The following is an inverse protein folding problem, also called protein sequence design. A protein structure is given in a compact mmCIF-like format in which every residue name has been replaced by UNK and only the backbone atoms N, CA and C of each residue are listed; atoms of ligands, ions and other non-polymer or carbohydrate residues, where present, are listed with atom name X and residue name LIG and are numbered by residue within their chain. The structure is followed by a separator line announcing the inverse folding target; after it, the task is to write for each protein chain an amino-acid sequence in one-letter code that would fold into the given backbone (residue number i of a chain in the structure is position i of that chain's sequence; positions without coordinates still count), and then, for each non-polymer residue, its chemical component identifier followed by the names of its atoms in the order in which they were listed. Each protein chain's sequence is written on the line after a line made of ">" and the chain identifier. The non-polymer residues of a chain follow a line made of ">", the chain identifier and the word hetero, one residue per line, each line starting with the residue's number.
data_IF_354713477588
#
_entry.id   IF_354713477588
#
_cell.length_a   1.000
_cell.length_b   1.000
_cell.length_c   1.000
_cell.angle_alpha   90.00
_cell.angle_beta   90.00
_cell.angle_gamma   90.00
#
_symmetry.space_group_name_H-M   'P 1'
#
loop_
_entity.id
_entity.type
_entity.pdbx_description
1 polymer ?
#
# COMPACT_ATOMS: atom_id res chain seq x y z
N UNK A 1 0.89 -16.45 -34.45
CA UNK A 1 1.23 -16.92 -32.89
C UNK A 1 2.21 -15.34 -32.49
N UNK A 2 2.84 -15.37 -33.94
CA UNK A 2 3.85 -14.11 -33.15
C UNK A 2 3.14 -12.99 -33.11
N UNK A 3 1.87 -12.36 -33.95
CA UNK A 3 1.50 -11.45 -33.37
C UNK A 3 0.93 -11.09 -31.97
N UNK A 4 0.09 -12.28 -31.44
CA UNK A 4 -0.25 -11.98 -30.36
C UNK A 4 0.58 -11.92 -29.33
N UNK A 5 1.99 -12.33 -29.07
CA UNK A 5 3.18 -12.26 -28.21
C UNK A 5 3.43 -10.90 -28.47
N UNK A 6 3.46 -10.54 -29.64
CA UNK A 6 4.22 -8.80 -29.73
C UNK A 6 3.28 -7.81 -29.04
N UNK A 7 1.91 -8.31 -28.95
CA UNK A 7 0.64 -7.32 -28.78
C UNK A 7 0.84 -7.49 -26.75
N UNK A 8 0.93 -8.59 -25.97
CA UNK A 8 1.22 -8.19 -24.96
C UNK A 8 2.29 -7.92 -24.49
N UNK A 9 3.33 -8.05 -24.92
CA UNK A 9 4.49 -7.17 -24.16
C UNK A 9 4.60 -5.96 -24.34
N UNK A 10 3.58 -5.65 -25.50
CA UNK A 10 3.75 -4.25 -26.05
C UNK A 10 2.42 -3.51 -25.05
N UNK A 11 1.68 -4.26 -24.26
CA UNK A 11 0.17 -3.92 -23.75
C UNK A 11 0.80 -3.85 -22.17
N UNK A 12 1.77 -4.71 -21.72
CA UNK A 12 2.51 -4.69 -20.59
C UNK A 12 3.07 -3.41 -20.54
N UNK A 13 3.80 -3.61 -21.30
CA UNK A 13 5.01 -2.17 -20.93
C UNK A 13 4.29 -0.69 -21.12
N UNK A 14 2.92 -0.51 -21.77
CA UNK A 14 2.41 0.51 -22.16
C UNK A 14 1.39 0.74 -20.72
N UNK A 15 0.68 0.06 -20.07
CA UNK A 15 0.32 -0.30 -19.02
C UNK A 15 0.97 -0.10 -17.56
N UNK A 16 2.11 -0.83 -17.28
CA UNK A 16 3.22 -0.17 -16.50
C UNK A 16 3.94 0.82 -16.66
N UNK A 17 3.85 1.96 -17.93
CA UNK A 17 4.17 3.20 -17.15
C UNK A 17 3.26 4.26 -17.16
N UNK A 18 2.13 3.79 -17.93
CA UNK A 18 1.20 4.78 -17.80
C UNK A 18 0.52 4.69 -16.11
N UNK A 19 0.70 3.57 -15.49
CA UNK A 19 -0.18 3.33 -14.11
C UNK A 19 0.92 4.21 -13.01
N UNK A 20 2.68 3.67 -13.25
CA UNK A 20 3.61 4.33 -12.57
C UNK A 20 3.29 6.20 -12.76
N UNK A 21 3.01 6.48 -14.00
CA UNK A 21 3.13 7.93 -14.44
C UNK A 21 2.13 8.44 -14.08
N UNK A 22 0.52 8.11 -13.49
CA UNK A 22 0.20 8.50 -13.08
C UNK A 22 0.17 9.05 -11.83
N UNK A 23 1.03 8.61 -11.15
CA UNK A 23 1.18 8.95 -9.45
C UNK A 23 2.46 9.38 -9.28
N UNK A 24 3.58 9.57 -10.46
CA UNK A 24 4.41 10.27 -10.60
C UNK A 24 5.75 9.60 -9.97
N UNK A 25 5.44 8.13 -9.82
CA UNK A 25 6.63 7.48 -9.82
C UNK A 25 7.97 7.55 -10.43
N UNK A 26 8.74 7.67 -9.41
CA UNK A 26 10.39 8.31 -9.92
C UNK A 26 11.36 7.24 -8.64
N UNK A 27 12.73 6.86 -8.98
CA UNK A 27 13.88 6.23 -8.48
C UNK A 27 13.80 7.04 -7.47
N UNK A 28 13.96 6.75 -6.01
CA UNK A 28 14.63 7.30 -4.76
C UNK A 28 15.44 8.29 -5.08
N UNK A 29 16.73 7.47 -5.91
CA UNK A 29 18.15 8.71 -6.05
C UNK A 29 18.08 8.94 -7.23
N UNK A 30 18.35 8.51 -8.48
CA UNK A 30 18.66 9.28 -9.33
C UNK A 30 17.52 9.89 -9.76
N UNK A 31 16.06 10.27 -9.72
CA UNK A 31 14.87 10.43 -9.66
C UNK A 31 14.37 10.39 -10.97
N UNK A 32 15.17 9.23 -11.62
CA UNK A 32 14.54 9.10 -12.93
C UNK A 32 13.16 8.59 -13.06
N UNK A 33 12.80 8.59 -14.09
CA UNK A 33 10.89 7.79 -14.38
C UNK A 33 11.24 6.28 -14.03
N UNK A 34 10.05 6.11 -12.95
CA UNK A 34 10.65 4.70 -12.53
C UNK A 34 10.22 3.79 -13.72
N UNK A 35 9.96 4.01 -14.97
CA UNK A 35 9.85 2.75 -16.00
C UNK A 35 11.15 2.53 -16.80
N UNK A 36 12.60 3.43 -16.09
CA UNK A 36 14.05 3.06 -16.10
C UNK A 36 14.38 1.76 -15.90
N UNK A 37 13.40 1.32 -14.38
CA UNK A 37 13.68 0.64 -14.01
C UNK A 37 13.31 -1.01 -14.44
N UNK A 38 11.80 -0.83 -15.04
CA UNK A 38 11.10 -1.75 -15.55
C UNK A 38 11.58 -1.96 -16.59
N UNK A 39 12.18 -1.18 -17.16
CA UNK A 39 12.75 -1.37 -18.61
C UNK A 39 14.61 -2.37 -18.58
N UNK A 40 15.21 -2.04 -17.28
CA UNK A 40 16.11 -2.79 -16.85
C UNK A 40 16.09 -3.96 -16.79
N UNK A 41 14.54 -4.31 -16.07
CA UNK A 41 14.24 -5.94 -15.09
C UNK A 41 13.54 -6.49 -16.67
N UNK A 42 12.67 -6.24 -17.52
CA UNK A 42 12.55 -6.57 -18.64
C UNK A 42 13.68 -7.18 -19.70
N UNK A 43 14.42 -6.21 -19.36
CA UNK A 43 15.62 -6.39 -20.32
C UNK A 43 16.29 -7.65 -20.00
N UNK A 44 16.85 -7.93 -18.68
CA UNK A 44 17.31 -8.64 -18.31
C UNK A 44 16.69 -10.01 -18.08
N UNK A 45 15.43 -9.72 -18.37
CA UNK A 45 14.92 -11.04 -18.26
C UNK A 45 14.53 -12.03 -19.38
N UNK A 46 14.82 -11.06 -20.72
CA UNK A 46 14.73 -11.03 -21.93
C UNK A 46 15.95 -12.03 -22.32
N UNK A 47 16.98 -11.55 -21.89
CA UNK A 47 18.18 -11.95 -22.08
C UNK A 47 18.60 -13.61 -21.54
N UNK A 48 17.43 -14.11 -20.93
CA UNK A 48 17.40 -15.50 -20.49
C UNK A 48 16.00 -17.04 -20.77
N UNK A 49 14.72 -15.74 -21.51
CA UNK A 49 13.76 -16.29 -21.75
C UNK A 49 13.25 -15.61 -23.13
N UNK A 50 12.68 -16.42 -24.15
CA UNK A 50 11.91 -15.54 -24.49
C UNK A 50 10.20 -15.60 -24.08
N UNK A 51 9.72 -16.48 -23.28
CA UNK A 51 8.29 -16.45 -22.97
C UNK A 51 7.89 -15.10 -22.76
N UNK A 52 6.98 -14.86 -23.55
CA UNK A 52 5.96 -13.56 -23.79
C UNK A 52 5.46 -13.49 -22.25
N UNK A 53 5.32 -14.64 -21.26
CA UNK A 53 4.22 -14.26 -19.89
C UNK A 53 5.02 -13.48 -19.12
N UNK A 54 6.40 -14.46 -19.05
CA UNK A 54 7.43 -13.80 -17.84
C UNK A 54 8.04 -12.69 -18.21
N UNK A 55 8.19 -12.15 -19.58
CA UNK A 55 8.94 -11.24 -19.82
C UNK A 55 7.32 -10.12 -19.64
N UNK A 56 6.24 -10.13 -19.63
CA UNK A 56 5.17 -9.12 -19.67
C UNK A 56 5.12 -8.58 -18.19
N UNK A 57 5.29 -9.96 -17.45
CA UNK A 57 5.43 -10.10 -15.70
C UNK A 57 6.30 -9.38 -15.53
N UNK A 58 7.63 -9.02 -15.93
CA UNK A 58 8.80 -8.41 -15.64
C UNK A 58 8.20 -6.98 -15.74
N UNK A 59 7.64 -6.39 -16.99
CA UNK A 59 7.50 -4.94 -17.03
C UNK A 59 5.63 -5.21 -15.80
N UNK A 60 5.44 -5.95 -15.26
CA UNK A 60 4.29 -5.59 -14.65
C UNK A 60 4.32 -5.97 -13.06
N UNK A 61 5.87 -6.50 -12.64
CA UNK A 61 5.98 -6.85 -11.24
C UNK A 61 6.11 -5.99 -10.24
N UNK A 62 6.37 -4.81 -9.92
CA UNK A 62 5.58 -3.80 -9.02
C UNK A 62 4.46 -2.79 -9.48
N UNK A 63 3.34 -3.47 -10.35
CA UNK A 63 2.08 -2.84 -10.68
C UNK A 63 1.39 -2.66 -9.41
N UNK A 64 1.28 -4.09 -8.77
CA UNK A 64 0.83 -3.90 -7.86
C UNK A 64 0.62 -3.25 -6.38
N UNK A 65 2.05 -3.65 -6.53
CA UNK A 65 2.67 -3.23 -4.95
C UNK A 65 2.56 -1.45 -4.77
N UNK A 66 2.72 -0.71 -5.82
CA UNK A 66 3.69 0.63 -6.00
C UNK A 66 2.75 1.23 -6.32
N UNK A 67 1.07 1.08 -7.04
CA UNK A 67 0.22 1.65 -7.95
C UNK A 67 -1.15 1.04 -7.36
N UNK A 68 -2.42 1.59 -7.33
CA UNK A 68 -3.42 2.00 -7.37
C UNK A 68 -4.34 0.42 -7.71
N UNK A 69 -3.24 -0.31 -8.93
CA UNK A 69 -4.00 -1.67 -9.46
C UNK A 69 -3.72 -2.57 -8.96
N UNK A 70 -4.92 -3.52 -9.25
CA UNK A 70 -5.40 -4.77 -8.40
C UNK A 70 -5.04 -6.05 -9.86
N UNK A 71 -4.46 -7.00 -8.88
CA UNK A 71 -4.13 -8.37 -9.63
C UNK A 71 -5.74 -8.33 -10.38
N UNK A 72 -6.40 -8.00 -9.93
CA UNK A 72 -7.67 -8.28 -10.79
C UNK A 72 -7.76 -7.93 -12.14
N UNK A 73 -7.62 -6.55 -12.38
CA UNK A 73 -7.05 -5.70 -13.69
C UNK A 73 -5.78 -6.41 -14.44
N UNK A 74 -4.93 -7.08 -13.79
CA UNK A 74 -4.05 -7.26 -14.42
C UNK A 74 -4.16 -8.97 -14.99
N UNK A 75 -5.18 -9.39 -14.09
CA UNK A 75 -5.94 -10.98 -14.67
C UNK A 75 -7.21 -10.63 -15.59
N UNK A 76 -7.65 -9.33 -15.91
CA UNK A 76 -8.55 -9.05 -16.94
C UNK A 76 -8.06 -8.70 -18.35
N UNK A 77 -6.14 -7.88 -18.34
CA UNK A 77 -6.05 -7.55 -19.36
C UNK A 77 -5.24 -8.31 -19.72
N UNK A 78 -4.25 -9.01 -19.09
CA UNK A 78 -3.42 -9.82 -19.31
C UNK A 78 -3.36 -11.43 -19.27
N UNK A 79 -4.14 -12.03 -18.56
CA UNK A 79 -4.50 -13.08 -18.38
C UNK A 79 -4.22 -13.82 -16.81
N UNK A 80 -4.55 -15.11 -16.32
CA UNK A 80 -4.75 -15.61 -16.00
C UNK A 80 -3.00 -16.09 -15.10
N UNK A 81 -2.57 -16.12 -16.36
CA UNK A 81 -0.94 -16.77 -16.18
C UNK A 81 -0.15 -15.67 -15.29
N UNK A 82 -0.10 -14.39 -16.06
CA UNK A 82 0.30 -12.91 -16.14
C UNK A 82 0.06 -13.23 -14.64
N UNK A 83 -1.09 -12.91 -14.33
CA UNK A 83 -1.90 -12.11 -13.20
C UNK A 83 -0.92 -13.30 -11.76
N UNK A 84 -1.00 -14.68 -12.37
CA UNK A 84 -0.14 -15.33 -11.21
C UNK A 84 1.05 -15.13 -11.01
N UNK A 85 1.90 -14.94 -12.02
CA UNK A 85 3.20 -14.38 -11.52
C UNK A 85 3.86 -13.37 -11.43
N UNK A 86 2.49 -12.46 -11.32
CA UNK A 86 2.69 -10.81 -10.29
C UNK A 86 2.19 -11.56 -9.42
N UNK A 87 1.09 -12.21 -8.75
CA UNK A 87 0.49 -12.35 -7.69
C UNK A 87 1.63 -12.98 -6.74
N UNK A 88 2.31 -13.72 -7.37
CA UNK A 88 3.94 -14.58 -6.77
C UNK A 88 5.19 -13.57 -6.16
N UNK A 89 5.39 -12.57 -7.15
CA UNK A 89 6.25 -11.39 -6.79
C UNK A 89 5.65 -10.44 -5.90
N UNK A 90 4.62 -10.58 -5.39
CA UNK A 90 3.84 -9.33 -4.74
C UNK A 90 3.94 -9.54 -3.19
N UNK A 91 4.48 -8.69 -2.31
CA UNK A 91 4.49 -9.00 -1.09
C UNK A 91 3.12 -9.72 -0.22
N UNK A 92 3.09 -10.33 0.81
CA UNK A 92 1.60 -10.78 1.27
C UNK A 92 1.80 -10.53 2.43
N UNK A 93 2.49 -9.75 3.28
CA UNK A 93 2.57 -9.38 4.79
C UNK A 93 2.10 -8.03 4.88
N UNK A 94 1.58 -8.15 5.73
CA UNK A 94 0.74 -7.31 6.68
C UNK A 94 1.68 -5.73 7.37
N UNK A 95 0.77 -4.89 7.76
CA UNK A 95 1.57 -4.17 8.64
C UNK A 95 1.01 -4.86 10.13
N UNK A 96 0.52 -5.50 10.44
CA UNK A 96 0.04 -6.10 11.74
C UNK A 96 0.47 -7.30 11.46
N UNK A 97 1.41 -7.87 11.03
CA UNK A 97 2.45 -9.02 10.85
C UNK A 97 3.44 -9.18 11.67
N UNK A 98 3.51 -8.24 12.62
CA UNK A 98 4.88 -7.41 13.53
C UNK A 98 5.66 -7.05 12.73
N UNK A 99 6.71 -7.02 13.63
CA UNK A 99 8.35 -5.78 12.81
C UNK A 99 8.53 -6.47 11.55
N UNK A 100 9.54 -5.97 10.94
CA UNK A 100 9.89 -5.45 10.15
C UNK A 100 10.61 -7.43 9.76
N UNK A 101 11.40 -7.72 10.48
CA UNK A 101 12.04 -9.39 10.57
C UNK A 101 10.65 -10.23 10.11
N UNK A 102 9.89 -9.99 11.18
CA UNK A 102 8.72 -11.09 10.89
C UNK A 102 8.07 -10.80 9.39
N UNK A 103 7.92 -9.82 9.10
CA UNK A 103 7.06 -9.57 7.83
C UNK A 103 7.80 -9.97 6.49
N UNK A 104 9.23 -9.69 6.76
CA UNK A 104 10.06 -10.15 5.99
C UNK A 104 10.66 -11.76 5.14
N UNK A 105 10.28 -12.47 6.68
CA UNK A 105 10.31 -13.71 6.93
C UNK A 105 8.97 -14.48 5.91
N UNK A 106 8.03 -13.52 6.09
CA UNK A 106 6.17 -14.25 5.21
C UNK A 106 6.53 -13.85 4.29
N UNK A 107 7.14 -12.91 3.39
CA UNK A 107 7.22 -12.40 1.78
C UNK A 107 8.11 -13.51 1.71
N UNK A 108 9.72 -13.72 2.26
CA UNK A 108 10.31 -14.89 1.67
C UNK A 108 9.74 -16.11 1.62
N UNK A 109 8.80 -16.37 3.20
CA UNK A 109 8.04 -17.91 2.41
C UNK A 109 7.24 -18.05 1.27
N UNK A 110 6.73 -16.92 0.89
CA UNK A 110 5.73 -16.67 -0.38
C UNK A 110 6.39 -16.95 -1.66
N UNK A 111 7.76 -16.30 -1.37
CA UNK A 111 8.83 -16.05 -2.63
C UNK A 111 9.21 -18.01 -2.83
N UNK A 112 9.54 -18.45 -1.87
CA UNK A 112 9.91 -19.67 -1.81
C UNK A 112 9.14 -20.56 -2.70
N UNK A 113 7.44 -20.34 -2.40
CA UNK A 113 6.74 -21.11 -2.88
C UNK A 113 6.26 -20.83 -4.64
N UNK A 114 6.89 -19.13 -4.45
CA UNK A 114 6.78 -19.03 -6.02
C UNK A 114 7.09 -20.14 -7.32
N UNK A 115 6.48 -19.69 -8.50
CA UNK A 115 7.30 -20.67 -9.59
C UNK A 115 8.58 -19.77 -10.13
N UNK A 116 9.65 -21.06 -10.34
CA UNK A 116 10.68 -20.64 -11.49
C UNK A 116 10.33 -19.29 -11.93
N UNK A 117 9.98 -18.92 -12.68
CA UNK A 117 9.58 -17.84 -13.49
C UNK A 117 9.27 -16.67 -13.08
N UNK A 118 8.56 -16.79 -11.75
CA UNK A 118 8.25 -15.45 -10.78
C UNK A 118 9.90 -15.31 -10.63
N UNK A 119 10.48 -16.46 -9.62
CA UNK A 119 11.81 -16.24 -8.86
C UNK A 119 12.77 -15.76 -10.23
N UNK A 120 12.59 -16.03 -11.19
CA UNK A 120 13.97 -15.78 -12.67
C UNK A 120 13.25 -14.18 -12.70
N UNK A 121 12.47 -13.31 -12.67
CA UNK A 121 12.05 -12.14 -12.37
C UNK A 121 12.09 -11.43 -11.16
N UNK A 122 12.34 -12.39 -10.07
CA UNK A 122 12.56 -11.33 -8.84
C UNK A 122 14.44 -11.27 -8.82
N UNK A 123 14.87 -12.10 -9.33
CA UNK A 123 16.51 -12.66 -9.07
C UNK A 123 16.80 -11.06 -10.31
N UNK A 124 16.37 -10.89 -11.58
CA UNK A 124 16.43 -9.42 -12.15
C UNK A 124 16.59 -8.08 -11.84
N UNK A 125 14.81 -8.20 -10.73
CA UNK A 125 14.55 -6.96 -9.91
C UNK A 125 15.74 -6.83 -8.82
N UNK A 126 15.77 -7.78 -8.60
CA UNK A 126 17.19 -7.77 -7.53
C UNK A 126 18.51 -7.27 -7.83
N UNK A 127 18.85 -7.90 -9.14
CA UNK A 127 20.10 -7.30 -9.67
C UNK A 127 20.29 -5.93 -9.85
N UNK A 128 19.06 -5.26 -10.48
CA UNK A 128 18.82 -3.60 -10.91
C UNK A 128 18.60 -2.88 -9.58
N UNK A 129 17.87 -3.26 -8.47
CA UNK A 129 17.76 -2.76 -6.98
C UNK A 129 18.84 -2.84 -6.73
N UNK A 130 19.63 -3.78 -6.54
CA UNK A 130 21.30 -3.85 -5.54
C UNK A 130 21.96 -2.88 -6.45
N UNK A 131 22.29 -2.61 -8.21
CA UNK A 131 22.91 -1.42 -8.47
C UNK A 131 22.88 -0.46 -8.42
N UNK A 132 21.72 0.27 -7.63
CA UNK A 132 20.97 1.59 -7.97
C UNK A 132 21.63 1.91 -6.17
N UNK A 133 21.03 0.75 -5.40
CA UNK A 133 21.25 0.97 -4.11
C UNK A 133 22.52 1.32 -3.79
N UNK A 134 23.39 0.39 -3.86
CA UNK A 134 24.84 0.53 -3.84
C UNK A 134 25.23 1.46 -4.13
N UNK A 135 25.31 1.61 -4.83
CA UNK A 135 26.28 3.35 -5.90
C UNK A 135 25.64 4.56 -4.77
N UNK A 136 24.20 4.77 -4.93
CA UNK A 136 23.73 6.06 -4.51
C UNK A 136 23.54 6.06 -2.28
N UNK A 137 23.03 5.17 -1.67
CA UNK A 137 23.08 4.89 -0.19
C UNK A 137 23.56 3.81 0.01
N UNK A 138 24.96 4.34 0.45
CA UNK A 138 26.07 2.96 1.31
C UNK A 138 25.25 2.30 3.18
N UNK A 139 24.70 3.55 3.41
CA UNK A 139 23.66 3.07 4.25
C UNK A 139 22.69 2.48 4.36
N UNK A 140 21.43 2.86 3.13
CA UNK A 140 20.53 2.01 2.87
C UNK A 140 20.84 0.09 2.37
N UNK A 141 22.09 0.32 1.63
CA UNK A 141 22.95 -0.72 0.99
C UNK A 141 23.17 -1.94 2.17
N UNK A 142 23.21 -1.67 3.37
CA UNK A 142 23.64 -2.54 4.40
C UNK A 142 22.66 -3.37 4.80
N UNK A 143 21.69 -2.57 5.02
CA UNK A 143 20.20 -3.56 5.09
C UNK A 143 19.82 -4.37 4.31
N UNK A 144 19.68 -3.94 2.56
CA UNK A 144 19.07 -4.41 1.61
C UNK A 144 19.73 -5.47 1.47
N UNK A 145 21.06 -5.52 1.58
CA UNK A 145 22.67 -6.55 1.23
C UNK A 145 22.22 -7.48 1.92
N UNK A 146 21.78 -7.65 3.13
CA UNK A 146 21.14 -8.26 4.45
C UNK A 146 19.89 -9.19 4.14
N UNK A 147 18.77 -8.21 3.25
CA UNK A 147 17.70 -8.86 2.84
C UNK A 147 17.74 -9.27 1.64
N UNK A 148 18.62 -9.39 0.68
CA UNK A 148 18.52 -9.65 -0.87
C UNK A 148 19.66 -11.01 -0.57
N UNK A 149 20.66 -11.40 0.75
CA UNK A 149 21.47 -12.75 1.02
C UNK A 149 20.32 -13.54 1.42
N UNK A 150 19.17 -13.36 2.22
CA UNK A 150 18.20 -14.07 2.79
C UNK A 150 17.01 -14.40 1.63
N UNK A 151 17.01 -13.68 0.37
CA UNK A 151 15.96 -14.23 -0.72
C UNK A 151 16.90 -14.80 -1.56
N UNK A 152 18.21 -14.57 -1.65
CA UNK A 152 19.11 -15.57 -2.68
C UNK A 152 19.11 -17.11 -2.15
N UNK A 153 18.64 -17.29 -1.00
CA UNK A 153 18.51 -18.90 -0.27
C UNK A 153 17.64 -20.14 -0.97
N UNK A 154 15.99 -18.77 -0.97
CA UNK A 154 15.21 -19.59 -1.61
C UNK A 154 14.78 -19.31 -3.65
N UNK A 155 15.39 -19.00 -4.08
CA UNK A 155 15.39 -18.01 -5.43
C UNK A 155 16.24 -19.17 -6.34
N UNK A 156 16.83 -19.95 -5.50
CA UNK A 156 17.76 -20.82 -6.37
C UNK A 156 17.04 -22.24 -7.77
N UNK A 157 16.06 -21.80 -7.00
CA UNK A 157 15.14 -22.68 -8.68
C UNK A 157 15.20 -21.52 -9.58
N UNK A 158 15.34 -20.15 -9.43
CA UNK A 158 14.91 -19.61 -10.85
C UNK A 158 16.15 -19.49 -12.12
N UNK A 159 16.47 -18.70 -13.07
CA UNK A 159 17.09 -19.22 -13.85
C UNK A 159 18.63 -18.76 -13.33
N UNK A 160 19.30 -19.91 -13.69
CA UNK A 160 21.02 -20.22 -13.48
C UNK A 160 21.39 -18.93 -13.45
N UNK A 161 21.89 -18.37 -14.99
CA UNK A 161 22.52 -17.20 -15.23
C UNK A 161 22.27 -16.39 -14.52
N UNK A 162 21.02 -15.68 -14.20
CA UNK A 162 20.65 -14.43 -13.50
C UNK A 162 20.82 -14.64 -12.23
N UNK A 163 20.51 -15.81 -11.61
CA UNK A 163 21.32 -16.53 -9.93
C UNK A 163 22.44 -16.25 -9.62
N UNK A 164 23.35 -16.26 -10.89
CA UNK A 164 25.17 -16.24 -10.41
C UNK A 164 25.10 -15.37 -10.76
N UNK A 165 24.73 -14.16 -11.37
CA UNK A 165 24.53 -12.91 -11.37
C UNK A 165 24.04 -12.27 -10.35
N UNK A 166 23.18 -12.31 -9.78
CA UNK A 166 22.66 -11.57 -8.54
C UNK A 166 23.71 -12.19 -7.60
N UNK A 167 23.99 -13.14 -7.03
CA UNK A 167 25.27 -13.79 -6.36
C UNK A 167 26.35 -12.96 -6.85
N UNK A 168 26.87 -12.75 -7.92
CA UNK A 168 27.82 -11.67 -7.77
C UNK A 168 27.84 -10.47 -7.97
N UNK A 169 26.83 -10.02 -7.90
CA UNK A 169 25.93 -8.62 -7.58
C UNK A 169 26.22 -8.46 -6.27
N UNK A 170 25.51 -8.97 -5.64
CA UNK A 170 25.94 -9.40 -4.06
C UNK A 170 26.77 -9.12 -3.36
N UNK A 171 27.63 -10.01 -3.79
CA UNK A 171 29.30 -10.39 -3.32
C UNK A 171 29.75 -8.94 -3.66
N UNK A 172 29.80 -8.42 -4.69
CA UNK A 172 30.76 -6.96 -4.86
C UNK A 172 29.95 -5.97 -4.46
N UNK A 173 28.77 -5.76 -4.06
CA UNK A 173 28.17 -4.70 -3.01
C UNK A 173 28.72 -5.02 -1.65
N UNK A 174 28.45 -6.26 -1.21
CA UNK A 174 28.87 -6.42 0.13
C UNK A 174 30.69 -5.71 0.56
N UNK A 175 31.23 -6.32 -0.47
CA UNK A 175 32.66 -6.08 -0.55
C UNK A 175 33.05 -4.57 -0.42
N UNK A 176 32.05 -3.75 -0.87
CA UNK A 176 31.96 -2.26 -0.96
C UNK A 176 31.59 -1.58 0.14
N UNK A 177 30.83 -2.18 1.31
CA UNK A 177 30.21 -1.98 2.36
C UNK A 177 31.25 -1.95 3.33
N UNK A 178 31.45 -0.29 4.21
CA UNK A 178 32.25 -0.74 5.64
C UNK A 178 31.78 -1.06 6.54
N UNK A 179 32.65 -1.95 7.69
CA UNK A 179 32.05 -2.73 8.59
C UNK A 179 31.74 -1.42 9.82
N UNK A 180 32.52 -0.67 9.45
CA UNK A 180 32.09 0.71 10.62
C UNK A 180 30.88 1.83 10.68
N UNK A 181 30.36 1.37 9.50
CA UNK A 181 28.71 2.08 9.91
C UNK A 181 27.68 1.32 10.41
N UNK A 182 27.82 1.20 11.97
CA UNK A 182 26.54 1.22 13.14
C UNK A 182 25.66 1.34 12.28
N UNK A 183 24.49 0.36 12.60
CA UNK A 183 23.22 -0.39 12.08
C UNK A 183 22.60 1.05 12.98
N UNK A 184 21.98 1.90 12.14
CA UNK A 184 20.51 2.62 12.84
C UNK A 184 19.77 2.11 11.74
N UNK A 185 18.64 0.88 12.72
CA UNK A 185 17.72 0.18 12.46
C UNK A 185 16.25 1.07 11.66
N UNK A 186 16.45 2.42 11.66
CA UNK A 186 15.29 3.19 11.42
C UNK A 186 15.63 3.97 9.98
N UNK A 187 15.65 3.25 8.85
CA UNK A 187 16.06 3.86 7.64
C UNK A 187 14.13 4.17 6.84
N UNK A 188 13.33 3.34 7.24
CA UNK A 188 12.22 4.02 6.70
C UNK A 188 11.63 5.28 7.02
N UNK A 189 12.55 5.88 6.66
CA UNK A 189 11.79 7.49 7.45
C UNK A 189 10.98 8.22 6.31
N UNK A 190 10.56 7.78 5.84
CA UNK A 190 9.47 8.60 4.59
C UNK A 190 8.17 8.35 4.86
N UNK A 191 8.07 7.70 6.32
CA UNK A 191 6.66 7.20 7.67
C UNK A 191 7.48 7.56 8.49
N UNK A 192 6.46 8.44 9.10
CA UNK A 192 7.20 9.10 10.34
C UNK A 192 5.56 8.74 11.54
N UNK A 193 6.11 7.87 12.68
CA UNK A 193 4.94 7.64 13.31
C UNK A 193 4.73 9.02 14.38
N UNK A 194 3.47 8.81 14.32
CA UNK A 194 2.62 9.78 15.39
C UNK A 194 3.87 10.02 17.09
N UNK A 195 3.90 11.74 17.25
CA UNK A 195 4.68 11.58 18.72
C UNK A 195 3.57 11.68 19.48
N UNK A 196 2.13 11.85 19.08
CA UNK A 196 1.61 12.01 20.27
C UNK A 196 1.04 10.41 21.51
N UNK A 197 0.00 11.00 22.33
CA UNK A 197 -0.01 9.99 23.33
C UNK A 197 -0.43 8.50 23.15
N UNK A 198 1.16 7.78 23.72
CA UNK A 198 0.24 6.45 23.01
C UNK A 198 -0.56 5.84 23.32
N UNK A 199 -0.71 6.00 24.37
CA UNK A 199 -1.96 5.11 25.03
C UNK A 199 -3.23 5.33 24.51
N UNK A 200 -3.36 6.80 23.95
CA UNK A 200 -4.58 7.00 23.31
C UNK A 200 -4.57 6.25 21.66
N UNK A 201 -3.29 6.73 21.08
CA UNK A 201 -3.35 5.91 19.70
C UNK A 201 -3.83 4.62 19.43
N UNK A 202 -3.25 3.88 20.83
CA UNK A 202 -3.52 2.34 21.27
C UNK A 202 -4.81 1.88 21.42
N UNK A 203 -5.34 2.85 21.92
CA UNK A 203 -6.94 2.62 22.65
C UNK A 203 -7.96 2.66 20.82
N UNK A 204 -7.26 3.65 19.80
CA UNK A 204 -8.05 3.77 19.06
C UNK A 204 -7.53 2.82 17.74
N UNK A 205 -6.54 2.34 17.85
CA UNK A 205 -6.01 1.28 16.95
C UNK A 205 -7.03 -0.24 17.12
N UNK A 206 -6.93 -0.18 18.61
CA UNK A 206 -7.86 -1.33 19.27
C UNK A 206 -9.30 -0.98 18.93
N UNK A 207 -9.78 -0.22 18.53
CA UNK A 207 -11.30 0.23 18.88
C UNK A 207 -12.20 -0.52 17.64
N UNK A 208 -11.66 -0.80 16.51
CA UNK A 208 -11.99 -0.76 15.48
C UNK A 208 -11.55 -2.41 14.51
N UNK A 209 -12.44 -2.96 14.41
CA UNK A 209 -11.76 -4.97 13.18
C UNK A 209 -12.28 -5.00 12.40
N UNK A 210 -12.07 -5.96 11.83
CA UNK A 210 -12.75 -6.35 10.58
C UNK A 210 -13.75 -6.62 10.54
N UNK A 211 -14.61 -7.09 11.22
CA UNK A 211 -16.13 -7.81 11.50
C UNK A 211 -16.96 -6.45 11.40
N UNK A 212 -16.13 -5.08 11.82
CA UNK A 212 -17.55 -4.13 12.50
C UNK A 212 -18.01 -3.40 11.07
N UNK A 213 -17.30 -3.62 10.01
CA UNK A 213 -17.73 -3.50 8.30
C UNK A 213 -17.63 -4.39 7.32
N UNK A 214 -17.25 -5.73 8.19
CA UNK A 214 -17.72 -6.67 6.94
C UNK A 214 -18.82 -6.79 6.58
N UNK A 215 -19.35 -7.50 5.20
CA UNK A 215 -20.53 -7.61 4.98
C UNK A 215 -21.04 -9.36 4.93
N UNK A 216 -22.36 -9.40 5.52
CA UNK A 216 -22.21 -11.16 5.38
C UNK A 216 -22.17 -11.28 3.96
N UNK A 217 -21.61 -12.79 3.86
CA UNK A 217 -21.42 -13.66 2.63
C UNK A 217 -22.22 -15.01 2.66
N UNK A 218 -22.91 -14.81 1.60
CA UNK A 218 -23.99 -16.11 1.38
C UNK A 218 -22.77 -16.92 0.71
N UNK A 219 -23.17 -18.17 0.72
CA UNK A 219 -22.72 -19.51 0.29
C UNK A 219 -23.04 -20.22 -0.20
N UNK A 220 -23.49 -20.60 -1.66
CA UNK A 220 -24.14 -21.46 -2.67
C UNK A 220 -23.46 -23.02 -3.00
N UNK A 221 -23.84 -24.19 -2.81
CA UNK A 221 -23.52 -25.25 -3.05
C UNK A 221 -22.71 -25.11 -4.63
N UNK A 222 -21.48 -25.52 -4.60
CA UNK A 222 -20.61 -26.10 -6.05
C UNK A 222 -21.95 -26.06 -7.15
N UNK A 223 -22.61 -26.70 -7.31
CA UNK A 223 -23.12 -27.72 -8.05
C UNK A 223 -24.31 -26.58 -8.45
N UNK A 224 -24.71 -25.69 -7.36
CA UNK A 224 -25.44 -24.90 -8.24
C UNK A 224 -25.55 -23.94 -9.28
N UNK A 225 -26.78 -24.03 -10.30
CA UNK A 225 -26.97 -23.33 -11.09
C UNK A 225 -26.02 -22.00 -11.25
N UNK A 226 -25.82 -21.89 -12.36
CA UNK A 226 -25.22 -20.14 -12.52
C UNK A 226 -26.68 -18.91 -12.68
N UNK A 227 -27.34 -19.88 -13.10
CA UNK A 227 -29.00 -19.46 -13.51
C UNK A 227 -29.43 -18.35 -12.40
N UNK A 228 -29.50 -19.55 -11.53
CA UNK A 228 -29.87 -19.71 -9.64
C UNK A 228 -29.15 -18.62 -8.90
N UNK A 229 -27.53 -18.83 -8.97
CA UNK A 229 -26.98 -18.23 -8.34
C UNK A 229 -26.63 -16.58 -8.51
N UNK A 230 -27.18 -16.12 -10.12
CA UNK A 230 -27.33 -14.82 -10.29
C UNK A 230 -28.65 -14.07 -9.68
N UNK A 231 -29.90 -15.46 -9.80
CA UNK A 231 -31.04 -14.80 -9.55
C UNK A 231 -31.27 -14.05 -7.91
N UNK A 232 -30.33 -15.24 -6.81
CA UNK A 232 -29.81 -15.12 -6.08
C UNK A 232 -29.21 -13.57 -5.38
N UNK A 233 -28.17 -13.35 -6.43
CA UNK A 233 -27.17 -12.79 -6.36
C UNK A 233 -28.06 -10.88 -5.86
N UNK A 234 -28.94 -11.33 -7.50
CA UNK A 234 -29.48 -9.67 -8.01
C UNK A 234 -30.80 -9.47 -6.75
N UNK A 235 -31.43 -10.70 -6.48
CA UNK A 235 -32.45 -10.06 -5.29
C UNK A 235 -31.82 -9.75 -4.22
N UNK A 236 -30.47 -10.21 -3.73
CA UNK A 236 -29.93 -9.74 -2.59
C UNK A 236 -29.20 -8.56 -3.00
N UNK A 237 -29.09 -7.93 -3.84
CA UNK A 237 -27.67 -7.42 -4.23
C UNK A 237 -26.28 -7.46 -3.84
N UNK A 238 -26.03 -8.51 -4.15
CA UNK A 238 -24.54 -9.27 -3.74
C UNK A 238 -23.75 -9.07 -4.85
N UNK A 239 -22.44 -8.88 -4.84
CA UNK A 239 -21.49 -8.35 -6.08
C UNK A 239 -20.80 -10.35 -5.69
N UNK A 240 -20.70 -10.56 -4.24
CA UNK A 240 -19.63 -11.93 -4.43
C UNK A 240 -20.43 -13.01 -3.82
N UNK A 241 -20.58 -14.42 -4.05
CA UNK A 241 -21.04 -15.37 -3.29
C UNK A 241 -19.73 -16.11 -2.96
N UNK A 242 -19.91 -17.05 -1.41
CA UNK A 242 -18.60 -17.57 -1.50
C UNK A 242 -19.26 -19.59 -1.83
N UNK A 243 -18.74 -20.39 -2.16
CA UNK A 243 -19.03 -21.52 -2.82
C UNK A 243 -18.50 -22.93 -1.54
N UNK A 244 -19.37 -23.87 -1.61
CA UNK A 244 -18.99 -24.84 -0.67
C UNK A 244 -19.46 -26.42 -1.14
N UNK A 245 -18.59 -26.63 -0.45
CA UNK A 245 -18.65 -28.18 -1.09
C UNK A 245 -18.47 -29.18 0.60
N UNK A 246 -19.34 -29.94 0.15
CA UNK A 246 -19.62 -31.15 1.60
C UNK A 246 -19.67 -30.29 3.16
N UNK A 247 -20.19 -29.25 2.96
CA UNK A 247 -20.02 -27.95 4.34
C UNK A 247 -19.45 -27.26 4.55
N UNK A 248 -17.98 -27.01 3.81
CA UNK A 248 -16.78 -26.13 3.95
C UNK A 248 -16.44 -25.36 2.72
N UNK A 249 -15.93 -24.06 2.69
CA UNK A 249 -16.26 -23.25 2.03
C UNK A 249 -14.82 -23.07 1.51
N UNK A 250 -14.94 -23.43 -0.17
CA UNK A 250 -13.65 -24.09 -0.90
C UNK A 250 -13.17 -22.89 -1.96
N UNK A 251 -14.30 -21.52 -1.88
CA UNK A 251 -13.71 -20.66 -3.07
C UNK A 251 -15.00 -20.17 -3.06
N UNK A 252 -14.91 -18.98 -4.28
CA UNK A 252 -15.84 -17.41 -4.25
C UNK A 252 -16.49 -17.31 -5.91
N UNK A 253 -17.47 -16.59 -6.00
CA UNK A 253 -17.68 -16.28 -6.81
C UNK A 253 -18.57 -14.79 -7.17
N UNK A 254 -18.19 -14.01 -8.39
CA UNK A 254 -18.55 -12.56 -8.57
C UNK A 254 -20.00 -12.61 -9.58
N UNK A 255 -20.57 -11.66 -9.27
CA UNK A 255 -21.98 -11.65 -9.86
C UNK A 255 -21.36 -11.46 -11.63
N UNK A 256 -20.55 -10.55 -11.76
CA UNK A 256 -20.04 -10.39 -13.06
C UNK A 256 -18.89 -11.64 -14.13
N UNK A 257 -18.95 -12.82 -13.73
CA UNK A 257 -17.58 -13.83 -13.75
C UNK A 257 -19.17 -15.07 -14.50
N UNK A 258 -20.32 -15.20 -13.65
CA UNK A 258 -21.22 -16.34 -13.98
C UNK A 258 -21.69 -16.48 -15.70
N UNK A 259 -21.04 -17.32 -16.01
CA UNK A 259 -21.91 -17.14 -17.22
C UNK A 259 -22.43 -18.81 -16.79
N UNK A 260 -23.22 -19.33 -18.45
CA UNK A 260 -24.02 -20.36 -18.36
C UNK A 260 -23.27 -21.73 -17.61
N UNK A 261 -24.03 -22.78 -17.05
CA UNK A 261 -23.47 -24.07 -16.16
C UNK A 261 -23.88 -23.64 -14.98
N UNK A 262 -22.39 -24.49 -13.77
CA UNK A 262 -23.00 -24.60 -12.51
C UNK A 262 -21.80 -23.28 -11.91
N UNK A 263 -22.10 -22.72 -10.88
CA UNK A 263 -20.65 -22.21 -10.17
C UNK A 263 -19.55 -22.69 -9.93
N UNK A 264 -19.38 -23.58 -9.65
CA UNK A 264 -17.84 -24.45 -9.63
C UNK A 264 -16.95 -24.23 -11.06
N UNK A 265 -17.29 -23.96 -11.65
CA UNK A 265 -16.63 -23.85 -13.35
C UNK A 265 -16.59 -22.54 -13.17
N UNK A 266 -16.91 -21.16 -12.37
CA UNK A 266 -16.37 -19.90 -12.65
C UNK A 266 -15.75 -19.64 -11.02
N UNK A 267 -15.66 -20.72 -10.43
CA UNK A 267 -14.75 -20.60 -8.75
C UNK A 267 -13.13 -19.92 -8.67
N UNK A 268 -13.38 -19.43 -7.78
CA UNK A 268 -12.27 -18.45 -7.82
C UNK A 268 -11.18 -19.33 -6.16
N UNK A 269 -10.46 -19.73 -6.67
CA UNK A 269 -9.67 -19.96 -4.83
C UNK A 269 -9.55 -18.87 -4.23
N UNK A 270 -9.35 -18.63 -3.06
CA UNK A 270 -8.92 -17.37 -2.27
C UNK A 270 -7.21 -17.34 -2.05
N UNK A 271 -6.73 -16.46 -2.45
CA UNK A 271 -5.52 -15.73 -2.80
C UNK A 271 -4.67 -15.27 -1.32
N UNK A 272 -3.37 -16.17 -1.50
CA UNK A 272 -2.61 -15.93 0.14
C UNK A 272 -2.82 -14.33 0.33
N UNK A 273 -3.35 -14.19 1.34
CA UNK A 273 -3.27 -13.15 2.71
C UNK A 273 -4.63 -12.22 2.52
N UNK A 274 -5.40 -12.83 1.81
CA UNK A 274 -6.71 -12.50 1.25
C UNK A 274 -7.99 -12.60 2.06
N UNK A 275 -7.57 -13.20 3.25
CA UNK A 275 -8.61 -13.84 4.24
C UNK A 275 -8.15 -13.47 5.21
N UNK A 276 -8.66 -12.81 6.53
CA UNK A 276 -8.06 -12.23 7.50
C UNK A 276 -8.68 -12.82 9.22
N UNK A 277 -8.92 -12.44 10.05
CA UNK A 277 -9.83 -12.88 11.42
C UNK A 277 -10.45 -11.45 11.58
N UNK A 278 -11.70 -11.88 12.07
CA UNK A 278 -12.57 -10.98 12.03
C UNK A 278 -12.04 -9.43 13.52
N UNK A 279 -10.91 -10.18 14.20
CA UNK A 279 -10.52 -9.01 15.01
C UNK A 279 -8.90 -8.19 14.14
N UNK A 280 -8.88 -8.50 12.71
CA UNK A 280 -7.97 -7.86 12.00
C UNK A 280 -8.21 -6.56 11.90
N UNK A 281 -7.02 -5.85 11.89
CA UNK A 281 -7.07 -4.20 12.16
C UNK A 281 -7.73 -3.39 10.91
N UNK A 282 -8.08 -2.09 10.70
CA UNK A 282 -8.45 -1.77 9.59
C UNK A 282 -7.33 -1.43 8.74
N UNK A 283 -6.20 -1.02 9.09
CA UNK A 283 -4.90 -0.58 8.90
C UNK A 283 -5.07 -2.18 8.43
N UNK A 284 -4.84 -3.50 8.15
CA UNK A 284 -4.54 -4.47 7.41
C UNK A 284 -5.72 -4.94 6.16
N UNK A 285 -6.74 -4.15 6.41
CA UNK A 285 -7.85 -4.46 5.46
C UNK A 285 -7.50 -3.39 4.60
N UNK A 286 -7.31 -2.42 4.59
CA UNK A 286 -6.87 -1.15 3.84
C UNK A 286 -5.40 -1.57 3.05
N UNK A 287 -4.65 -2.25 3.61
CA UNK A 287 -3.53 -3.06 3.00
C UNK A 287 -3.84 -4.03 1.74
N UNK A 288 -4.55 -4.78 2.26
CA UNK A 288 -5.41 -6.03 1.51
C UNK A 288 -6.10 -5.46 -0.09
N UNK A 289 -7.48 -4.63 0.70
CA UNK A 289 -7.53 -3.74 -0.31
C UNK A 289 -6.86 -2.82 -1.64
N UNK A 290 -5.42 -2.62 -1.28
CA UNK A 290 -4.69 -2.03 -2.39
C UNK A 290 -4.44 -2.91 -3.36
N UNK A 291 -3.96 -3.90 -3.13
CA UNK A 291 -3.89 -5.16 -4.31
C UNK A 291 -4.95 -6.45 -4.58
N UNK A 292 -5.93 -6.71 -3.74
CA UNK A 292 -7.10 -7.50 -4.04
C UNK A 292 -8.44 -6.52 -4.16
N UNK A 293 -9.53 -6.66 -5.08
CA UNK A 293 -10.78 -5.91 -4.75
C UNK A 293 -12.02 -6.32 -3.49
N UNK A 294 -11.44 -8.00 -3.05
CA UNK A 294 -12.18 -8.08 -1.78
C UNK A 294 -10.87 -9.17 -0.77
N UNK A 295 -11.54 -8.53 0.35
CA UNK A 295 -10.86 -8.87 1.53
C UNK A 295 -11.76 -9.84 2.13
N UNK A 296 -11.27 -10.99 2.65
CA UNK A 296 -12.79 -12.02 2.92
C UNK A 296 -12.64 -12.09 4.96
N UNK A 297 -13.61 -12.46 5.56
CA UNK A 297 -13.59 -12.14 6.81
C UNK A 297 -13.61 -13.72 7.20
N UNK A 298 -12.75 -13.78 8.22
CA UNK A 298 -13.14 -15.13 9.24
C UNK A 298 -13.40 -14.98 10.21
N UNK A 299 -14.65 -15.46 10.83
CA UNK A 299 -14.86 -15.56 12.52
C UNK A 299 -15.26 -16.99 13.02
N UNK A 300 -14.54 -17.83 13.72
CA UNK A 300 -14.24 -18.71 14.48
C UNK A 300 -13.67 -19.63 13.26
N UNK A 301 -12.98 -19.30 12.56
CA UNK A 301 -12.76 -20.33 11.18
C UNK A 301 -13.30 -20.42 10.32
N UNK A 302 -14.78 -20.05 9.88
CA UNK A 302 -15.14 -20.01 8.69
C UNK A 302 -15.91 -18.39 8.00
N UNK A 303 -15.09 -18.66 6.86
CA UNK A 303 -15.74 -17.09 5.83
C UNK A 303 -16.92 -16.92 5.99
N UNK A 304 -16.84 -16.10 6.92
CA UNK A 304 -18.37 -15.36 6.50
C UNK A 304 -18.62 -13.71 6.01
N UNK A 305 -17.64 -13.09 6.24
CA UNK A 305 -17.79 -11.73 5.67
C UNK A 305 -17.14 -11.75 4.78
N UNK A 306 -17.37 -10.61 4.14
CA UNK A 306 -16.11 -9.56 2.90
C UNK A 306 -16.22 -8.30 3.10
N UNK A 307 -14.92 -7.48 2.75
CA UNK A 307 -14.84 -6.26 2.73
C UNK A 307 -14.39 -6.07 1.26
N UNK A 308 -14.89 -4.93 0.38
CA UNK A 308 -14.30 -4.45 -0.39
C UNK A 308 -14.35 -2.75 -0.77
N UNK A 309 -13.89 -2.02 -1.62
CA UNK A 309 -13.20 -0.84 -1.22
C UNK A 309 -14.61 -0.32 -0.79
N UNK A 310 -16.08 -0.66 -1.14
CA UNK A 310 -17.33 0.50 -0.76
C UNK A 310 -17.31 -0.11 0.52
N UNK A 311 -16.75 -0.58 1.29
CA UNK A 311 -17.22 -0.83 2.73
C UNK A 311 -16.62 0.50 2.97
N UNK A 312 -15.43 0.96 2.84
CA UNK A 312 -14.28 2.42 3.28
C UNK A 312 -15.65 3.10 3.45
N UNK A 313 -16.45 3.68 2.62
CA UNK A 313 -17.69 4.55 3.04
C UNK A 313 -18.31 4.43 4.00
N UNK A 314 -18.25 3.21 4.70
CA UNK A 314 -19.18 3.24 5.98
C UNK A 314 -18.78 4.13 7.32
N UNK A 315 -19.71 4.97 8.06
CA UNK A 315 -19.32 5.59 8.86
C UNK A 315 -18.49 4.93 9.80
N UNK A 316 -18.39 3.99 10.16
CA UNK A 316 -17.02 3.48 11.26
C UNK A 316 -15.97 3.37 10.91
N UNK A 317 -15.77 2.91 9.35
CA UNK A 317 -14.26 3.93 8.80
C UNK A 317 -13.93 5.15 8.60
N UNK A 318 -15.28 5.94 8.20
CA UNK A 318 -15.01 7.71 8.08
C UNK A 318 -14.76 8.20 9.76
N UNK A 319 -15.41 7.65 10.93
CA UNK A 319 -14.55 7.80 12.09
C UNK A 319 -13.54 7.58 12.39
N UNK A 320 -12.48 6.68 12.10
CA UNK A 320 -11.63 5.87 11.98
C UNK A 320 -10.50 6.74 10.88
N UNK A 321 -11.25 7.26 10.25
CA UNK A 321 -9.87 8.22 9.04
C UNK A 321 -10.02 9.11 9.89
N UNK A 322 -11.01 10.10 10.41
CA UNK A 322 -11.30 11.28 11.03
C UNK A 322 -10.65 11.70 12.46
N UNK A 323 -10.23 10.22 13.18
CA UNK A 323 -10.08 9.95 14.04
C UNK A 323 -7.62 10.12 13.77
N UNK A 324 -7.51 9.69 12.49
CA UNK A 324 -6.57 9.49 11.89
C UNK A 324 -5.95 11.27 11.44
N UNK A 325 -6.76 11.48 10.89
CA UNK A 325 -6.65 12.92 10.40
C UNK A 325 -6.83 14.27 11.70
N UNK A 326 -7.43 13.50 13.07
CA UNK A 326 -6.95 14.11 14.29
C UNK A 326 -5.42 14.34 14.75
N UNK A 327 -4.86 13.16 14.56
CA UNK A 327 -3.69 12.77 15.12
C UNK A 327 -2.58 13.67 13.96
N UNK A 328 -3.26 13.81 12.73
CA UNK A 328 -2.06 14.54 12.00
C UNK A 328 -2.17 16.06 12.27
N UNK A 329 -3.61 16.51 12.63
CA UNK A 329 -3.44 17.82 13.08
C UNK A 329 -3.16 18.71 14.46
N UNK A 330 -3.29 17.19 15.13
CA UNK A 330 -2.69 17.36 16.70
C UNK A 330 -0.96 17.66 16.15
N UNK A 331 -0.07 16.72 15.72
CA UNK A 331 1.40 16.66 14.75
C UNK A 331 1.65 17.80 14.46
N UNK A 332 0.97 17.94 13.82
CA UNK A 332 0.86 19.78 13.06
C UNK A 332 1.18 20.99 13.91
N UNK A 333 0.17 20.96 15.34
CA UNK A 333 -0.03 21.88 16.24
C UNK A 333 1.46 22.04 16.81
N UNK A 334 1.61 20.73 17.11
CA UNK A 334 2.96 20.59 18.18
C UNK A 334 4.02 20.75 17.33
N UNK A 335 4.49 20.56 16.21
CA UNK A 335 5.31 20.78 15.16
C UNK A 335 5.83 22.37 15.58
N UNK A 336 4.68 22.84 14.63
CA UNK A 336 4.51 24.37 14.96
C UNK A 336 4.97 24.97 16.47
N UNK A 337 4.60 24.50 17.28
CA UNK A 337 5.15 25.24 18.68
C UNK A 337 6.47 24.82 19.12
N UNK A 338 6.87 23.75 18.45
CA UNK A 338 8.39 23.33 18.59
C UNK A 338 9.59 23.89 17.89
N UNK A 339 8.72 24.80 16.57
CA UNK A 339 9.90 25.19 15.51
C UNK A 339 9.69 26.84 15.88
N UNK A 340 8.68 27.19 15.88
CA UNK A 340 7.92 28.65 15.88
C UNK A 340 7.38 29.11 17.34
N UNK A 341 8.89 28.96 18.64
CA UNK A 341 7.93 29.43 19.82
C UNK A 341 7.32 30.90 19.61
N UNK A 342 6.79 31.49 20.27
CA UNK A 342 6.03 32.77 20.69
C UNK A 342 5.41 32.90 19.67
N UNK A 343 4.65 32.37 18.75
CA UNK A 343 3.87 33.04 17.59
C UNK A 343 4.58 33.34 16.29
N UNK A 344 6.31 33.17 16.26
CA UNK A 344 6.78 33.34 15.11
C UNK A 344 6.50 32.77 13.82
N UNK A 345 5.38 32.28 13.91
CA UNK A 345 4.97 31.60 12.42
C UNK A 345 4.28 32.79 11.81
N UNK A 346 3.50 33.85 12.21
CA UNK A 346 2.21 34.64 11.91
C UNK A 346 3.06 35.20 10.68
N UNK A 347 4.35 35.75 10.40
CA UNK A 347 5.14 36.23 9.46
C UNK A 347 4.85 35.51 8.00
N UNK A 348 4.35 33.95 7.90
CA UNK A 348 4.24 33.07 7.21
C UNK A 348 3.17 32.46 6.51
N UNK A 349 2.07 33.53 6.89
CA UNK A 349 0.66 33.71 6.72
C UNK A 349 0.57 35.08 5.74
N UNK A 350 -0.23 35.02 4.91
CA UNK A 350 -1.13 36.02 4.24
C UNK A 350 -2.03 36.79 5.04
N UNK A 351 -1.64 38.14 5.17
CA UNK A 351 -2.58 39.17 6.51
C UNK A 351 -3.90 38.73 6.36
N UNK A 352 -4.76 38.51 5.39
CA UNK A 352 -6.22 38.13 5.27
C UNK A 352 -6.47 36.62 6.08
N UNK A 353 -5.23 35.65 5.81
CA UNK A 353 -5.22 34.48 6.53
C UNK A 353 -5.67 34.85 8.09
N UNK A 354 -4.15 35.56 8.37
CA UNK A 354 -4.27 35.65 10.11
C UNK A 354 -5.54 36.35 10.53
N UNK A 355 -5.68 37.64 10.01
CA UNK A 355 -6.98 38.36 10.67
C UNK A 355 -8.16 37.15 10.59
N UNK A 356 -8.26 36.57 9.87
CA UNK A 356 -9.34 36.08 10.17
C UNK A 356 -9.52 34.79 11.23
N UNK A 357 -7.89 34.12 10.95
CA UNK A 357 -7.95 33.21 12.32
C UNK A 357 -7.99 34.41 13.64
N UNK A 358 -7.16 35.52 13.99
CA UNK A 358 -7.33 36.50 15.04
C UNK A 358 -9.41 36.59 15.54
N UNK A 359 -9.92 36.84 14.15
CA UNK A 359 -10.99 37.10 14.47
C UNK A 359 -11.71 35.75 15.25
N UNK A 360 -11.56 34.40 14.43
CA UNK A 360 -12.00 33.10 15.35
C UNK A 360 -11.50 33.31 16.58
N UNK A 361 -10.65 33.89 17.04
CA UNK A 361 -10.29 33.65 18.39
C UNK A 361 -11.07 34.38 19.15
N UNK A 362 -10.81 35.58 18.73
CA UNK A 362 -11.66 36.84 19.68
C UNK A 362 -13.13 36.96 20.02
N UNK A 363 -13.52 35.87 19.01
CA UNK A 363 -14.92 35.13 18.91
C UNK A 363 -15.37 34.38 19.87
N UNK A 364 -14.18 33.38 19.97
CA UNK A 364 -13.89 32.35 20.81
C UNK A 364 -13.62 33.28 22.39
N UNK A 365 -13.09 33.83 22.87
CA UNK A 365 -12.92 34.85 24.06
C UNK A 365 -14.21 35.42 24.24
N UNK A 366 -15.26 36.05 23.33
CA UNK A 366 -16.11 36.55 23.82
C UNK A 366 -17.19 35.21 24.43
N UNK A 367 -17.20 34.27 23.75
CA UNK A 367 -17.67 32.79 24.13
C UNK A 367 -17.38 32.33 25.40
N UNK A 368 -16.65 32.67 25.87
CA UNK A 368 -15.71 32.65 27.13
C UNK A 368 -14.77 31.07 26.97
N UNK A 369 -14.43 30.86 25.46
CA UNK A 369 -13.73 30.00 25.00
C UNK A 369 -12.26 29.81 25.42
N UNK A 370 -11.39 30.04 25.94
CA UNK A 370 -9.85 29.41 26.48
C UNK A 370 -9.62 29.19 24.95
N UNK A 371 -8.69 29.51 23.93
CA UNK A 371 -8.07 28.90 22.48
C UNK A 371 -7.12 30.06 22.27
N UNK A 372 -5.78 29.42 21.78
CA UNK A 372 -4.37 29.89 21.33
C UNK A 372 -4.82 30.66 19.66
N UNK A 373 -3.90 31.20 19.49
CA UNK A 373 -4.56 31.26 18.09
C UNK A 373 -3.84 30.46 16.92
N UNK A 374 -3.15 30.16 17.20
CA UNK A 374 -3.05 28.70 16.41
C UNK A 374 -3.68 27.45 16.55
N UNK A 375 -4.34 27.77 17.51
CA UNK A 375 -5.88 26.80 17.46
C UNK A 375 -6.98 26.78 16.71
N UNK A 376 -6.90 28.21 16.07
CA UNK A 376 -7.87 28.94 15.57
C UNK A 376 -7.15 29.02 13.54
N UNK A 377 -6.28 28.68 13.45
CA UNK A 377 -5.94 28.73 12.09
C UNK A 377 -6.67 27.13 11.59
N UNK A 378 -6.81 27.31 10.18
CA UNK A 378 -7.17 25.92 9.06
C UNK A 378 -6.00 25.21 8.90
N UNK A 379 -6.35 24.00 8.55
CA UNK A 379 -5.66 22.65 8.48
C UNK A 379 -4.36 22.85 7.05
N UNK A 380 -5.01 23.86 6.06
CA UNK A 380 -3.86 24.30 5.16
C UNK A 380 -2.91 25.52 5.51
N UNK A 381 -3.54 25.60 6.82
CA UNK A 381 -2.45 26.99 7.18
C UNK A 381 -1.54 26.36 8.04
N UNK A 382 -1.78 25.54 8.82
CA UNK A 382 -1.17 24.55 9.67
C UNK A 382 0.26 24.12 8.79
N UNK A 383 -0.39 23.02 7.45
CA UNK A 383 0.84 23.11 7.01
C UNK A 383 1.79 23.64 6.20
N UNK A 384 0.78 24.76 5.16
CA UNK A 384 1.72 26.11 4.96
C UNK A 384 3.22 26.72 5.69
N UNK A 385 2.87 26.97 6.89
CA UNK A 385 3.70 27.33 7.92
C UNK A 385 4.68 26.36 8.04
N UNK A 386 4.25 24.90 7.85
CA UNK A 386 5.61 24.05 7.92
C UNK A 386 6.43 23.89 6.84
N UNK A 387 5.70 23.87 5.85
CA UNK A 387 6.25 24.13 4.43
C UNK A 387 7.67 24.69 4.15
N UNK A 388 7.18 26.34 4.83
CA UNK A 388 8.24 27.33 4.53
C UNK A 388 9.71 26.78 5.34
N UNK A 389 9.76 25.72 5.76
CA UNK A 389 11.13 25.38 7.17
C UNK A 389 11.38 24.46 6.41
N UNK A 390 12.98 24.76 5.54
CA UNK A 390 13.52 23.52 5.12
C UNK A 390 14.04 22.67 5.77
N UNK A 391 14.45 22.74 6.86
CA UNK A 391 15.17 22.06 7.98
C UNK A 391 14.06 20.64 8.42
N UNK A 392 12.49 21.03 8.60
CA UNK A 392 11.58 20.11 8.42
C UNK A 392 11.62 19.67 7.27
N UNK A 393 11.48 19.92 6.09
CA UNK A 393 11.35 19.33 4.68
C UNK A 393 12.08 18.32 5.21
N UNK A 394 13.32 18.57 4.96
CA UNK A 394 14.85 17.85 5.46
C UNK A 394 14.41 16.42 5.98
N UNK A 395 14.01 17.23 7.98
CA UNK A 395 14.11 15.93 8.10
C UNK A 395 12.95 15.26 8.04
N UNK A 396 11.68 15.66 7.32
CA UNK A 396 10.62 14.81 6.97
C UNK A 396 10.83 14.15 6.07
N UNK A 397 12.21 14.05 5.60
CA UNK A 397 12.49 13.21 3.89
C UNK A 397 11.43 13.55 2.81
N UNK A 398 10.98 14.64 2.89
CA UNK A 398 10.12 15.51 1.84
C UNK A 398 10.83 16.12 0.98
N UNK A 399 11.04 15.12 -0.37
CA UNK A 399 11.86 15.25 -1.59
C UNK A 399 11.75 16.70 -1.96
N UNK A 400 10.64 17.65 -2.22
CA UNK A 400 10.68 19.18 -2.23
C UNK A 400 8.97 19.67 -1.76
N UNK A 401 9.39 21.27 -1.85
CA UNK A 401 8.43 21.97 -1.37
C UNK A 401 6.80 21.74 -2.52
N UNK A 402 6.85 21.36 -3.39
CA UNK A 402 6.02 21.01 -4.22
C UNK A 402 4.96 19.64 -3.74
N UNK A 403 5.78 18.93 -3.30
CA UNK A 403 5.49 17.44 -3.10
C UNK A 403 4.77 17.41 -1.82
N UNK A 404 5.52 18.30 -0.73
CA UNK A 404 4.81 19.21 0.49
C UNK A 404 3.50 19.42 0.38
N UNK A 405 3.28 20.41 -0.62
CA UNK A 405 2.07 21.25 -0.70
C UNK A 405 0.91 20.20 -1.03
N UNK A 406 1.19 18.96 -2.27
CA UNK A 406 0.75 17.98 -2.53
C UNK A 406 0.13 17.44 -1.65
N UNK A 407 1.23 17.16 -0.67
CA UNK A 407 0.79 16.11 0.32
C UNK A 407 -0.35 16.85 1.42
N UNK A 408 -0.29 18.12 1.79
CA UNK A 408 -0.81 18.91 2.42
C UNK A 408 -2.52 19.00 1.86
N UNK A 409 -2.08 19.02 0.36
CA UNK A 409 -3.22 19.59 -0.43
C UNK A 409 -4.48 18.03 -0.77
N UNK A 410 -3.87 17.33 -0.52
CA UNK A 410 -4.54 16.05 -0.49
C UNK A 410 -5.28 15.55 0.60
N UNK A 411 -4.33 15.62 1.77
CA UNK A 411 -4.68 14.88 3.48
C UNK A 411 -5.99 16.46 3.89
N UNK A 412 -5.85 17.80 3.22
CA UNK A 412 -6.64 19.03 3.56
C UNK A 412 -8.34 18.50 2.56
N UNK A 413 -8.06 17.86 1.39
CA UNK A 413 -9.04 17.26 0.13
C UNK A 413 -10.05 16.22 1.33
N UNK A 414 -9.00 14.92 1.96
CA UNK A 414 -9.53 13.65 2.41
C UNK A 414 -10.39 13.99 4.01
N UNK A 415 -10.10 15.21 4.74
CA UNK A 415 -10.78 16.11 5.56
C UNK A 415 -11.66 16.39 5.77
N UNK A 416 -11.75 17.47 4.52
CA UNK A 416 -13.44 17.58 3.74
C UNK A 416 -14.17 16.76 3.57
N UNK A 417 -13.60 16.07 2.67
CA UNK A 417 -14.58 14.67 2.01
C UNK A 417 -14.87 13.88 3.20
N UNK A 418 -14.53 13.31 4.97
CA UNK A 418 -15.26 12.95 5.64
C UNK A 418 -16.03 14.07 6.44
N UNK A 419 -15.84 15.33 6.57
CA UNK A 419 -16.71 16.38 7.01
C UNK A 419 -18.21 16.41 6.40
N UNK A 420 -18.13 16.21 5.21
CA UNK A 420 -19.38 16.33 3.87
C UNK A 420 -20.00 15.00 3.69
N UNK A 421 -19.52 13.87 3.58
CA UNK A 421 -20.18 12.59 3.74
C UNK A 421 -19.68 12.25 2.11
N UNK A 422 -18.51 12.74 1.36
CA UNK A 422 -18.40 12.57 0.19
C UNK A 422 -17.96 11.30 0.13
N UNK A 423 -17.97 10.64 -1.33
CA UNK A 423 -17.13 9.38 -1.83
C UNK A 423 -15.39 9.73 -1.06
N UNK A 424 -14.58 8.95 -0.54
CA UNK A 424 -13.56 8.83 -0.54
C UNK A 424 -13.01 7.80 -0.55
N UNK A 425 -13.04 6.98 -1.47
CA UNK A 425 -12.37 5.71 -2.86
C UNK A 425 -12.09 6.07 -3.75
N UNK A 426 -12.75 7.14 -4.57
CA UNK A 426 -12.59 7.40 -6.04
C UNK A 426 -10.86 8.65 -6.08
N UNK A 427 -10.95 9.18 -5.00
CA UNK A 427 -9.87 10.11 -5.33
C UNK A 427 -9.06 10.31 -4.01
N UNK A 428 -9.02 9.61 -2.66
CA UNK A 428 -8.61 9.77 -1.43
C UNK A 428 -8.30 8.57 -1.32
N UNK A 429 -7.90 7.68 -2.12
CA UNK A 429 -7.29 6.16 -1.68
C UNK A 429 -6.23 6.45 -1.01
N UNK A 430 -5.02 6.83 -2.30
CA UNK A 430 -3.28 7.04 -1.89
C UNK A 430 -3.25 7.71 -0.87
N UNK A 431 -4.07 9.14 -0.41
CA UNK A 431 -3.93 9.29 1.05
C UNK A 431 -4.05 8.35 2.04
N UNK A 432 -5.40 7.86 2.24
CA UNK A 432 -5.94 6.63 2.98
C UNK A 432 -4.30 5.71 3.34
N UNK A 433 -4.44 4.94 2.73
CA UNK A 433 -3.47 4.14 2.45
C UNK A 433 -1.86 4.28 3.06
N UNK A 434 -1.69 5.92 2.70
CA UNK A 434 -0.29 6.24 3.71
C UNK A 434 -0.50 6.43 4.81
N UNK A 435 -1.63 6.83 5.60
CA UNK A 435 -2.38 7.28 6.80
C UNK A 435 -2.26 5.78 7.41
N UNK A 436 -2.88 5.40 6.57
CA UNK A 436 -3.22 4.06 7.31
C UNK A 436 -1.23 3.41 8.18
N UNK A 437 -0.75 3.11 7.06
CA UNK A 437 0.83 2.65 7.44
C UNK A 437 1.23 3.64 8.40
N UNK A 438 1.12 5.33 8.35
CA UNK A 438 1.48 5.83 9.37
C UNK A 438 1.15 5.49 11.10
N UNK A 439 -0.13 5.19 11.01
CA UNK A 439 -0.93 4.95 12.31
C UNK A 439 0.23 3.80 12.99
N UNK A 440 0.32 2.64 11.92
CA UNK A 440 0.76 1.47 12.48
C UNK A 440 2.06 1.07 12.98
N UNK A 441 3.45 2.26 12.06
CA UNK A 441 4.67 2.78 12.24
C UNK A 441 4.44 3.19 14.25
N UNK A 442 3.75 3.76 14.19
CA UNK A 442 3.67 4.22 15.37
C UNK A 442 3.20 3.43 16.59
N UNK A 443 2.85 2.71 16.48
CA UNK A 443 2.10 1.07 17.21
C UNK A 443 3.60 0.17 17.37
N UNK A 444 3.96 -0.46 16.05
CA UNK A 444 4.81 -1.23 16.15
C UNK A 444 6.73 -0.40 16.84
N UNK A 445 6.82 0.68 16.81
CA UNK A 445 7.89 1.25 17.51
C UNK A 445 7.79 1.36 18.92
N UNK A 446 6.45 1.34 19.52
CA UNK A 446 6.56 1.72 21.10
C UNK A 446 5.81 0.33 21.54
N UNK A 447 5.49 -1.07 20.90
CA UNK A 447 5.59 -1.96 21.41
C UNK A 447 6.85 -3.05 21.63
N UNK A 448 7.83 -2.19 21.19
CA UNK A 448 9.25 -3.36 21.32
C UNK A 448 10.15 -2.40 22.24
#
# INVERSE_FOLDING_TARGET
>A
MDNINTDILKNAREFSIRTHKRIDHRRKYSQQPYSVHLAAVAKLVSTVTDDPATIATAWLHDVVEDTPATLYEIETEFGSEVAHLVENLTDVSKPGDGNRAARKALDREHLCQASNRAKTVKLADLIDNCNDICKNDPRFAQVYITEMGALLEVLNDGDSNLYQQAVKTHARCRAKLNPEIQHDSNIDETIRPFKGNAHLIRLFTEAFSAQDIAEPLRSLDINQSSEKALEIMERHNLDVVTLREEGQIIGYVRCGELETGICHSHMRSFRQGQIVNGDSTFTDIIHILTRQQYCFVSILGEVNGYISRSEINKPVVRMWLFGIITFVEMELVQMIRDFYPQDSWQDLLSPKRLQKALQLREERLRRGQHSELLDCLQFSDKGQILIENKELLKKMDISSRSTAKRIVKELESLRNNLAHSQDIVTYDWGPIVRLSYRLEETFTLRSG
#
